data_IF_817669536465
#
_entry.id   IF_817669536465
#
_cell.length_a   1.000
_cell.length_b   1.000
_cell.length_c   1.000
_cell.angle_alpha   90.00
_cell.angle_beta   90.00
_cell.angle_gamma   90.00
#
_symmetry.space_group_name_H-M   'P 1'
#
loop_
_entity.id
_entity.type
_entity.pdbx_description
1 polymer ?
#
# COMPACT_ATOMS: atom_id res chain seq x y z
N UNK A 1 27.26 19.04 13.75
CA UNK A 1 25.94 18.85 14.08
C UNK A 1 25.68 17.52 12.67
N UNK A 2 25.93 16.18 13.23
CA UNK A 2 25.63 15.12 11.85
C UNK A 2 23.99 15.00 12.09
N UNK A 3 22.88 14.55 11.63
CA UNK A 3 21.73 14.22 11.70
C UNK A 3 22.12 12.50 12.65
N UNK A 4 21.36 12.02 13.47
CA UNK A 4 21.36 10.54 14.32
C UNK A 4 20.82 9.74 13.18
N UNK A 5 21.65 9.09 12.64
CA UNK A 5 21.07 7.66 11.80
C UNK A 5 19.66 7.31 12.71
N UNK A 6 18.68 6.85 11.96
CA UNK A 6 17.12 6.34 12.95
C UNK A 6 17.68 5.08 12.43
N UNK A 7 18.03 4.39 13.61
CA UNK A 7 18.25 3.72 13.98
C UNK A 7 17.20 2.40 13.56
N UNK A 8 17.52 1.15 12.39
CA UNK A 8 16.88 -0.16 12.50
C UNK A 8 15.45 -0.43 11.68
N UNK A 9 15.03 0.90 11.07
CA UNK A 9 14.06 0.33 9.91
C UNK A 9 14.67 -0.58 8.90
N UNK A 10 14.29 -1.53 8.87
CA UNK A 10 14.79 -2.24 8.31
C UNK A 10 13.75 -2.12 6.62
N UNK A 11 14.76 -1.61 5.83
CA UNK A 11 14.77 -1.07 4.32
C UNK A 11 14.10 -2.19 3.47
N UNK A 12 12.66 -1.66 3.22
CA UNK A 12 12.30 -2.55 2.77
C UNK A 12 12.32 -2.94 1.07
N UNK A 13 11.93 -3.36 0.54
CA UNK A 13 13.07 -3.92 -1.01
C UNK A 13 12.38 -2.76 -1.92
N UNK A 14 13.41 -1.54 -2.54
CA UNK A 14 12.31 -0.62 -3.61
C UNK A 14 12.02 -1.49 -4.78
N UNK A 15 10.56 -0.89 -5.33
CA UNK A 15 9.91 -1.43 -6.44
C UNK A 15 10.13 -0.59 -7.28
N UNK A 16 9.97 -1.45 -8.53
CA UNK A 16 10.13 -0.56 -9.70
C UNK A 16 8.65 0.83 -9.93
N UNK A 17 8.80 1.68 -10.87
CA UNK A 17 7.76 2.40 -11.02
C UNK A 17 6.56 1.72 -11.55
N UNK A 18 6.59 0.75 -12.92
CA UNK A 18 5.49 -0.30 -13.08
C UNK A 18 4.93 -0.91 -12.10
N UNK A 19 5.33 -1.19 -11.06
CA UNK A 19 5.21 -2.05 -10.00
C UNK A 19 4.06 -0.88 -9.15
N UNK A 20 4.65 0.21 -8.78
CA UNK A 20 4.06 1.68 -8.11
C UNK A 20 2.42 1.89 -8.47
N UNK A 21 2.44 1.57 -9.90
CA UNK A 21 1.23 2.26 -11.18
C UNK A 21 0.81 0.97 -10.88
N UNK A 22 0.66 -0.18 -10.61
CA UNK A 22 0.22 -1.70 -10.25
C UNK A 22 -0.28 -1.73 -8.59
N UNK A 23 0.06 -0.82 -7.47
CA UNK A 23 -0.15 -0.66 -6.44
C UNK A 23 -1.97 -0.29 -5.85
N UNK A 24 -2.56 -1.01 -4.83
CA UNK A 24 -4.05 -0.52 -4.50
C UNK A 24 -4.00 0.71 -3.51
N UNK A 25 -4.84 1.24 -4.07
CA UNK A 25 -4.72 2.63 -3.11
C UNK A 25 -5.03 2.16 -1.74
N UNK A 26 -4.61 3.11 -1.17
CA UNK A 26 -4.78 2.87 0.35
C UNK A 26 -3.55 1.63 1.27
N UNK A 27 -2.78 1.77 0.08
CA UNK A 27 -1.25 1.23 0.11
C UNK A 27 -0.54 2.08 1.55
N UNK A 28 0.24 1.31 2.01
CA UNK A 28 1.28 2.22 3.38
C UNK A 28 2.18 2.29 2.63
N UNK A 29 3.05 2.90 1.93
CA UNK A 29 4.65 2.81 1.45
C UNK A 29 5.77 3.94 2.17
N UNK A 30 6.99 3.46 1.84
CA UNK A 30 8.05 4.31 2.39
C UNK A 30 8.31 5.33 0.65
N UNK A 31 8.28 6.49 1.05
CA UNK A 31 8.58 7.00 -0.15
C UNK A 31 9.90 7.93 0.14
N UNK A 32 10.79 8.00 -0.53
CA UNK A 32 11.89 8.88 -0.92
C UNK A 32 11.96 9.47 -1.80
N UNK A 33 12.00 10.69 -1.38
CA UNK A 33 12.24 12.02 -1.81
C UNK A 33 13.14 12.68 -2.23
N UNK A 34 13.77 13.59 -3.44
CA UNK A 34 15.01 13.81 -3.33
C UNK A 34 15.93 14.44 -2.61
N UNK A 35 16.65 14.61 -1.92
CA UNK A 35 16.97 14.96 -0.51
C UNK A 35 16.40 15.17 0.61
N UNK A 36 15.81 14.09 0.55
CA UNK A 36 14.42 13.81 2.04
C UNK A 36 14.26 12.35 2.76
N UNK A 37 14.38 12.75 3.78
CA UNK A 37 14.40 11.07 4.82
C UNK A 37 13.01 10.30 3.89
N UNK A 38 13.58 8.89 3.62
CA UNK A 38 12.03 8.20 3.71
C UNK A 38 11.25 8.52 4.64
N UNK A 39 9.89 8.93 4.27
CA UNK A 39 8.75 8.91 4.99
C UNK A 39 7.43 7.83 4.33
N UNK A 40 6.77 7.26 5.94
CA UNK A 40 5.88 7.09 5.37
C UNK A 40 4.78 7.50 4.97
N UNK A 41 4.14 7.20 3.65
CA UNK A 41 2.81 7.80 3.38
C UNK A 41 1.62 6.76 2.96
N UNK A 42 0.68 6.92 2.44
CA UNK A 42 -0.66 6.29 2.27
C UNK A 42 -0.50 6.63 0.87
N UNK A 43 -0.31 5.87 -0.23
CA UNK A 43 -0.42 5.54 -1.42
C UNK A 43 -2.68 5.75 -2.07
N UNK A 44 -2.12 6.44 -2.72
CA UNK A 44 -3.81 7.05 -3.60
C UNK A 44 -3.50 6.75 -4.88
N UNK A 45 -2.41 6.97 -5.96
CA UNK A 45 -2.65 6.53 -7.66
C UNK A 45 -1.03 6.76 -7.53
N UNK A 46 -0.48 6.35 -8.64
CA UNK A 46 0.31 6.47 -9.57
C UNK A 46 0.29 6.44 -11.10
N UNK A 47 0.81 7.57 -11.72
CA UNK A 47 0.96 7.65 -13.28
C UNK A 47 2.20 7.53 -13.87
N UNK A 48 2.05 7.92 -15.15
CA UNK A 48 3.43 7.77 -16.07
C UNK A 48 4.46 8.90 -15.22
N UNK A 49 3.98 10.47 -15.08
CA UNK A 49 4.33 11.32 -14.64
C UNK A 49 4.52 11.95 -12.48
N UNK A 50 3.26 11.43 -11.86
CA UNK A 50 3.45 11.46 -10.95
C UNK A 50 2.70 10.45 -9.31
N UNK A 51 3.05 10.53 -8.53
CA UNK A 51 2.91 9.57 -7.41
C UNK A 51 2.34 11.03 -6.75
N UNK A 52 0.60 10.16 -6.26
CA UNK A 52 0.09 10.83 -5.56
C UNK A 52 -0.44 9.92 -4.01
N UNK A 53 -0.16 10.43 -3.01
CA UNK A 53 0.24 10.26 -1.50
C UNK A 53 -1.22 11.34 -0.39
N UNK A 54 -1.09 10.59 0.58
CA UNK A 54 -1.64 11.86 1.68
C UNK A 54 -1.19 12.26 1.98
N UNK A 55 -1.31 13.31 2.16
CA UNK A 55 0.16 14.35 2.96
C UNK A 55 0.06 14.05 4.65
N UNK A 56 1.41 13.53 4.68
CA UNK A 56 1.66 13.11 5.91
C UNK A 56 1.99 14.03 6.60
N UNK A 57 1.53 15.77 6.09
CA UNK A 57 1.87 16.71 7.60
C UNK A 57 1.52 17.46 7.63
N UNK A 58 -0.28 16.88 6.91
CA UNK A 58 -1.72 17.64 7.44
C UNK A 58 -2.41 16.90 8.67
N UNK A 59 -3.25 18.05 9.31
CA UNK A 59 -3.81 17.32 10.42
C UNK A 59 -4.23 15.84 10.51
N UNK A 60 -4.47 15.17 11.42
CA UNK A 60 -5.01 13.70 11.00
C UNK A 60 -6.67 13.83 10.38
N UNK A 61 -7.03 13.46 9.51
CA UNK A 61 -7.68 13.74 8.80
C UNK A 61 -9.42 12.80 9.15
N UNK A 62 -10.29 13.48 9.51
CA UNK A 62 -11.23 12.25 9.54
C UNK A 62 -10.91 11.21 8.64
N UNK A 63 -11.12 9.73 9.28
CA UNK A 63 -11.75 8.65 8.51
C UNK A 63 -12.33 8.48 7.56
N UNK A 64 -13.30 9.24 7.25
CA UNK A 64 -14.48 9.59 6.16
C UNK A 64 -13.66 9.78 5.12
N UNK A 65 -12.74 10.83 5.31
CA UNK A 65 -12.19 12.00 4.03
C UNK A 65 -11.17 11.18 3.54
N UNK A 66 -10.35 10.50 4.41
CA UNK A 66 -9.10 9.28 4.00
C UNK A 66 -9.94 8.26 3.10
N UNK A 67 -10.84 7.74 3.89
CA UNK A 67 -11.62 6.73 3.22
C UNK A 67 -11.92 7.00 1.67
N UNK A 68 -12.80 7.98 1.64
CA UNK A 68 -13.33 8.73 0.40
C UNK A 68 -12.04 9.02 -0.92
N UNK A 69 -10.97 9.82 -0.37
CA UNK A 69 -9.72 9.47 -1.29
C UNK A 69 -9.11 8.26 -1.66
N UNK A 70 -9.04 7.38 -1.06
CA UNK A 70 -8.69 6.09 -0.99
C UNK A 70 -9.31 5.41 -1.92
N UNK A 71 -11.13 5.54 -1.79
CA UNK A 71 -12.35 4.93 -2.79
C UNK A 71 -11.70 5.27 -4.16
N UNK A 72 -11.47 6.56 -4.78
CA UNK A 72 -10.87 6.89 -6.20
C UNK A 72 -10.25 6.63 -6.92
N UNK A 73 -8.93 5.51 -6.27
CA UNK A 73 -8.05 4.59 -6.98
C UNK A 73 -7.99 5.25 -8.14
N UNK A 74 -8.25 4.64 -9.79
CA UNK A 74 -7.67 5.35 -10.93
C UNK A 74 -8.64 6.21 -11.88
N UNK A 75 -9.48 6.71 -10.80
CA UNK A 75 -10.66 7.56 -11.30
C UNK A 75 -9.71 9.01 -10.49
N UNK A 76 -8.33 8.96 -10.15
CA UNK A 76 -7.30 10.06 -9.81
C UNK A 76 -7.28 10.73 -10.75
N UNK A 77 -7.27 9.93 -11.94
CA UNK A 77 -6.72 10.40 -13.53
C UNK A 77 -7.66 11.52 -13.72
N UNK A 78 -9.10 11.37 -14.22
CA UNK A 78 -9.95 12.19 -14.09
C UNK A 78 -10.08 13.37 -13.80
N UNK A 79 -10.07 13.11 -11.81
CA UNK A 79 -10.27 14.71 -11.24
C UNK A 79 -8.81 15.30 -11.28
N UNK A 80 -7.89 14.79 -11.63
CA UNK A 80 -6.24 15.98 -12.22
C UNK A 80 -6.19 16.21 -13.36
N UNK A 81 -6.58 15.49 -14.78
CA UNK A 81 -6.20 15.81 -15.91
C UNK A 81 -7.87 16.45 -16.77
N UNK A 82 -9.08 15.96 -15.91
CA UNK A 82 -9.98 16.35 -16.56
C UNK A 82 -10.85 17.37 -15.56
N UNK A 83 -10.29 17.89 -14.31
CA UNK A 83 -11.47 18.98 -13.54
C UNK A 83 -12.31 17.81 -12.91
N UNK A 84 -12.27 16.36 -13.55
CA UNK A 84 -13.76 15.78 -12.73
C UNK A 84 -14.10 15.30 -11.25
N UNK A 85 -15.28 15.44 -10.78
CA UNK A 85 -15.60 15.33 -9.54
C UNK A 85 -16.51 14.11 -9.33
N UNK A 86 -15.77 13.50 -8.26
CA UNK A 86 -16.89 12.23 -7.59
C UNK A 86 -17.04 12.26 -6.37
N UNK A 87 -18.52 11.72 -6.44
CA UNK A 87 -18.84 11.60 -5.12
C UNK A 87 -18.56 10.10 -4.46
N UNK A 88 -18.07 9.81 -2.84
CA UNK A 88 -17.42 8.73 -2.36
C UNK A 88 -17.94 8.75 -1.10
N UNK A 89 -18.73 8.00 0.36
CA UNK A 89 -18.70 8.44 1.13
C UNK A 89 -19.86 9.48 1.56
N UNK A 90 -20.23 9.92 0.60
CA UNK A 90 -21.24 11.18 0.88
C UNK A 90 -20.41 12.69 0.43
N UNK A 91 -18.89 12.35 0.35
CA UNK A 91 -18.15 13.40 0.11
C UNK A 91 -18.35 13.82 -1.56
N UNK A 92 -18.01 14.72 -2.05
CA UNK A 92 -17.56 15.05 -3.55
C UNK A 92 -16.00 15.29 -3.49
N UNK A 93 -15.49 14.75 -4.34
CA UNK A 93 -14.31 15.41 -4.49
C UNK A 93 -13.67 15.66 -5.80
N UNK A 94 -12.86 16.57 -5.45
CA UNK A 94 -13.18 17.38 -6.67
C UNK A 94 -11.43 18.51 -6.63
N UNK A 95 -10.47 18.50 -8.03
CA UNK A 95 -9.84 19.34 -7.99
C UNK A 95 -9.12 20.58 -6.69
N UNK A 96 -10.78 21.21 -6.43
CA UNK A 96 -10.87 22.60 -5.91
C UNK A 96 -10.52 21.79 -4.27
N UNK A 97 -11.16 20.36 -4.17
CA UNK A 97 -11.06 20.07 -2.64
C UNK A 97 -12.11 19.02 -2.52
N UNK A 98 -12.16 18.69 -1.26
CA UNK A 98 -13.57 17.61 -0.23
C UNK A 98 -14.61 18.51 -0.21
N UNK A 99 -15.57 18.24 -0.17
CA UNK A 99 -17.22 18.95 0.08
C UNK A 99 -17.93 17.86 0.65
N UNK A 100 -18.47 18.38 1.57
CA UNK A 100 -19.88 17.75 2.33
C UNK A 100 -21.03 18.27 2.05
N UNK A 101 -21.76 17.77 1.32
CA UNK A 101 -22.60 18.66 0.38
C UNK A 101 -22.34 20.45 -0.73
N UNK A 102 -22.34 21.44 0.12
CA UNK A 102 -21.95 22.90 -0.31
C UNK A 102 -20.70 22.91 -0.05
N UNK A 103 -20.57 22.20 1.30
CA UNK A 103 -19.63 22.51 2.16
C UNK A 103 -18.24 22.20 1.99
N UNK A 104 -16.52 23.30 2.04
CA UNK A 104 -15.73 22.54 1.43
C UNK A 104 -15.32 22.09 3.28
N UNK A 105 -14.86 21.60 3.03
CA UNK A 105 -14.52 20.56 4.31
C UNK A 105 -12.44 20.53 4.45
N UNK A 106 -11.72 20.03 2.72
CA UNK A 106 -10.27 20.58 2.86
C UNK A 106 -10.14 21.11 1.47
N UNK A 107 -9.22 22.01 1.05
CA UNK A 107 -8.58 22.17 -0.19
C UNK A 107 -7.29 20.73 -0.58
N UNK A 108 -8.08 20.11 -1.61
CA UNK A 108 -7.04 19.09 -2.47
C UNK A 108 -5.80 18.96 -1.94
N UNK A 109 -5.03 20.49 -2.09
CA UNK A 109 -3.55 20.64 -1.77
C UNK A 109 -3.31 20.30 -0.14
N UNK A 110 -3.88 20.65 0.55
CA UNK A 110 -3.77 20.14 1.66
C UNK A 110 -4.31 18.72 1.96
N UNK A 111 -4.67 17.87 1.46
CA UNK A 111 -5.29 16.98 1.63
C UNK A 111 -4.50 15.56 0.82
N UNK A 112 -4.00 15.94 -0.10
CA UNK A 112 -3.13 14.92 -1.02
C UNK A 112 -2.10 15.50 -1.67
N UNK A 113 -0.83 14.72 -1.24
CA UNK A 113 0.62 15.14 -2.02
C UNK A 113 0.62 14.78 -3.14
N UNK A 114 1.21 15.72 -4.16
CA UNK A 114 1.58 15.46 -5.47
C UNK A 114 3.13 15.47 -5.68
N UNK A 115 3.53 14.44 -6.03
CA UNK A 115 5.12 14.23 -6.10
C UNK A 115 5.17 14.00 -7.36
N UNK A 116 5.99 14.72 -7.85
CA UNK A 116 6.52 14.26 -9.24
C UNK A 116 7.31 13.37 -9.79
N UNK A 117 7.18 12.42 -10.58
CA UNK A 117 8.04 10.92 -10.65
C UNK A 117 9.30 11.40 -10.67
N UNK A 118 10.07 12.43 -11.50
CA UNK A 118 11.03 12.79 -11.10
C UNK A 118 12.06 12.74 -9.82
N UNK A 119 11.12 13.57 -8.99
CA UNK A 119 11.70 13.84 -7.77
C UNK A 119 11.83 12.46 -6.32
N UNK A 120 11.02 11.18 -7.23
CA UNK A 120 10.58 9.93 -6.58
C UNK A 120 12.00 8.87 -6.67
N UNK A 121 12.79 9.02 -5.39
CA UNK A 121 14.06 8.32 -5.60
C UNK A 121 14.02 6.83 -5.29
N UNK A 122 12.82 6.64 -4.73
CA UNK A 122 12.60 5.34 -4.13
C UNK A 122 11.46 5.00 -3.59
N UNK A 123 10.32 3.63 -3.90
CA UNK A 123 9.01 3.85 -3.35
C UNK A 123 9.66 2.12 -2.96
N UNK A 124 8.98 1.78 -1.54
CA UNK A 124 8.82 0.53 -0.88
C UNK A 124 7.73 0.06 -0.47
N UNK A 125 7.20 -0.48 -0.75
CA UNK A 125 5.42 -1.28 -0.53
C UNK A 125 5.31 -1.95 0.99
N UNK A 126 4.81 -1.92 2.32
CA UNK A 126 5.26 -1.97 3.33
C UNK A 126 4.56 -3.58 3.32
N UNK A 127 5.19 -4.38 3.63
CA UNK A 127 4.17 -6.05 3.85
C UNK A 127 3.28 -5.64 4.63
N UNK A 128 2.28 -6.40 4.11
CA UNK A 128 0.89 -6.93 4.95
C UNK A 128 1.31 -7.76 5.93
N UNK A 129 1.37 -7.24 7.22
CA UNK A 129 1.66 -8.61 8.01
C UNK A 129 0.31 -9.47 8.43
N UNK A 130 1.29 -10.25 7.36
CA UNK A 130 0.18 -11.83 7.40
C UNK A 130 0.41 -12.09 8.30
N UNK A 131 -0.76 -12.04 9.09
CA UNK A 131 -1.16 -12.84 10.20
C UNK A 131 -1.14 -14.67 9.98
N UNK A 132 -0.03 -15.07 9.81
CA UNK A 132 0.68 -16.38 9.67
C UNK A 132 -0.42 -16.94 10.78
N UNK A 133 -1.50 -17.79 10.29
CA UNK A 133 -2.21 -18.54 11.19
C UNK A 133 -0.79 -19.64 11.04
N UNK A 134 -0.33 -19.70 12.55
CA UNK A 134 0.76 -20.53 13.39
C UNK A 134 -0.08 -22.15 13.28
N UNK A 135 0.12 -22.71 12.22
CA UNK A 135 -0.03 -24.07 12.10
C UNK A 135 0.94 -24.44 13.13
N UNK A 136 0.94 -25.00 14.27
CA UNK A 136 1.84 -25.81 14.97
C UNK A 136 1.02 -27.07 14.92
N UNK A 137 2.06 -27.77 14.09
CA UNK A 137 1.83 -29.51 13.84
C UNK A 137 2.60 -29.56 15.08
N UNK A 138 2.20 -29.81 15.64
CA UNK A 138 2.45 -30.56 16.89
C UNK A 138 2.42 -31.72 16.60
N UNK A 139 4.21 -31.77 16.39
CA UNK A 139 5.14 -33.88 16.24
C UNK A 139 4.29 -33.97 17.68
N UNK A 140 3.82 -35.06 18.03
CA UNK A 140 3.59 -35.89 18.98
C UNK A 140 4.82 -37.08 18.70
N UNK A 141 6.00 -36.58 19.28
CA UNK A 141 6.95 -37.90 19.38
C UNK A 141 6.33 -38.77 20.60
N UNK A 142 6.34 -40.32 19.98
CA UNK A 142 5.49 -41.00 20.89
C UNK A 142 5.57 -42.78 19.88
N UNK A 143 6.88 -43.14 19.97
CA UNK A 143 7.38 -44.32 19.85
C UNK A 143 6.55 -45.43 19.62
N UNK A 144 6.45 -46.61 18.98
CA UNK A 144 6.72 -48.02 18.96
C UNK A 144 6.52 -48.90 17.59
N UNK A 145 7.78 -49.42 17.18
CA UNK A 145 8.31 -50.67 17.35
C UNK A 145 7.28 -51.64 15.84
N UNK A 146 8.20 -51.94 14.92
CA UNK A 146 7.72 -53.25 14.42
C UNK A 146 7.19 -53.52 13.15
N UNK A 147 8.36 -53.91 12.18
CA UNK A 147 8.38 -55.07 11.49
C UNK A 147 7.23 -55.40 10.80
N UNK A 148 7.72 -55.52 9.10
CA UNK A 148 6.23 -56.22 8.47
C UNK A 148 6.67 -55.75 6.71
N UNK A 149 8.21 -56.50 6.19
CA UNK A 149 8.49 -56.81 4.78
C UNK A 149 7.64 -57.99 4.51
N UNK A 150 6.63 -57.59 3.22
CA UNK A 150 6.41 -58.94 2.89
C UNK A 150 6.22 -58.14 1.17
N UNK A 151 6.90 -58.06 0.07
CA UNK A 151 6.60 -59.05 -0.75
C UNK A 151 5.48 -58.31 -1.89
N UNK A 152 6.09 -57.40 -3.38
CA UNK A 152 6.05 -58.41 -3.91
C UNK A 152 5.00 -58.29 -4.87
N UNK A 153 5.26 -57.20 -5.93
CA UNK A 153 4.11 -57.83 -7.45
C UNK A 153 4.46 -58.96 -8.18
N UNK A 154 3.65 -59.74 -8.17
CA UNK A 154 3.57 -60.73 -9.71
C UNK A 154 1.99 -61.10 -9.78
N UNK A 155 2.12 -61.54 -10.92
CA UNK A 155 0.53 -62.00 -11.58
C UNK A 155 -0.42 -60.82 -12.08
N UNK A 156 -0.55 -60.09 -13.05
CA UNK A 156 -1.04 -61.05 -14.23
C UNK A 156 -2.62 -60.83 -14.19
N UNK A 157 -2.65 -60.36 -15.24
CA UNK A 157 -2.27 -60.31 -17.36
C UNK A 157 -3.66 -59.79 -18.09
N UNK A 158 -3.48 -59.93 -19.00
CA UNK A 158 -3.84 -59.54 -20.49
C UNK A 158 -5.35 -58.78 -20.22
#
# INVERSE_FOLDING_TARGET
>A
VAPPASAGQKANKPISWEQAKKLKAGTEIDLTVTNAQPTKVRFLFADDAVLLTLNPTSAKQPERIERALVSLGARWYYVLNQGAAFTSEQLRVSQEGVFDGDQKLAELADVVQQTPRANVTAIAAQPKKRHIGLIVVLSVVGVLFAVGIAARCSEGGC
#
